data_IF_552471341612
#
_entry.id   IF_552471341612
#
_cell.length_a   1.000
_cell.length_b   1.000
_cell.length_c   1.000
_cell.angle_alpha   90.00
_cell.angle_beta   90.00
_cell.angle_gamma   90.00
#
_symmetry.space_group_name_H-M   'P 1'
#
loop_
_entity.id
_entity.type
_entity.pdbx_description
1 polymer ?
#
# COMPACT_ATOMS: atom_id res chain seq x y z
N UNK A 1 4.41 8.18 33.13
CA UNK A 1 3.34 7.51 32.70
C UNK A 1 3.65 8.38 31.11
N UNK A 2 3.98 7.10 30.69
CA UNK A 2 3.96 7.49 29.17
C UNK A 2 2.31 7.25 28.75
N UNK A 3 1.79 8.35 28.14
CA UNK A 3 0.06 8.75 27.94
C UNK A 3 0.43 8.31 26.36
N UNK A 4 -0.02 7.18 25.69
CA UNK A 4 -0.56 6.52 24.42
C UNK A 4 -1.45 7.99 23.93
N UNK A 5 -1.27 8.62 23.04
CA UNK A 5 -2.24 9.54 22.24
C UNK A 5 -2.18 9.05 20.79
N UNK A 6 -4.00 8.34 20.17
CA UNK A 6 -3.62 7.64 18.65
C UNK A 6 -2.55 9.02 17.47
N UNK A 7 -2.40 8.45 16.75
CA UNK A 7 -1.63 9.34 15.76
C UNK A 7 -2.11 10.58 15.63
N UNK A 8 -1.86 11.88 15.08
CA UNK A 8 -2.27 12.99 15.17
C UNK A 8 -3.37 13.40 13.76
N UNK A 9 -2.73 12.31 12.74
CA UNK A 9 -3.59 11.98 11.45
C UNK A 9 -4.41 11.12 11.10
N UNK A 10 -4.75 10.22 12.21
CA UNK A 10 -6.09 9.22 12.10
C UNK A 10 -7.53 10.37 12.93
N UNK A 11 -8.47 10.14 12.01
CA UNK A 11 -9.68 11.16 11.62
C UNK A 11 -10.92 9.78 12.52
N UNK A 12 -11.11 10.03 12.95
CA UNK A 12 -12.67 9.10 13.63
C UNK A 12 -13.78 9.13 12.44
N UNK A 13 -13.71 10.14 12.09
CA UNK A 13 -14.72 10.27 10.81
C UNK A 13 -14.57 11.33 9.52
N UNK A 14 -15.09 11.07 8.47
CA UNK A 14 -14.76 11.84 7.23
C UNK A 14 -14.86 13.58 7.53
N UNK A 15 -16.06 14.01 8.45
CA UNK A 15 -15.97 15.46 8.67
C UNK A 15 -14.55 16.11 9.57
N UNK A 16 -14.36 15.12 10.37
CA UNK A 16 -13.13 15.31 10.96
C UNK A 16 -11.75 15.84 9.90
N UNK A 17 -11.91 14.24 9.12
CA UNK A 17 -10.61 14.21 8.76
C UNK A 17 -11.01 15.32 7.49
N UNK A 18 -11.91 16.03 6.98
CA UNK A 18 -12.28 17.54 5.98
C UNK A 18 -11.88 18.30 6.87
N UNK A 19 -11.61 18.67 7.88
CA UNK A 19 -11.39 19.55 8.84
C UNK A 19 -9.66 20.03 9.09
N UNK A 20 -8.94 18.67 8.80
CA UNK A 20 -7.66 18.60 9.33
C UNK A 20 -6.84 19.52 8.47
N UNK A 21 -5.55 20.33 8.97
CA UNK A 21 -4.70 20.97 8.21
C UNK A 21 -4.54 20.22 6.66
N UNK A 22 -3.86 21.05 5.58
CA UNK A 22 -4.01 20.96 4.72
C UNK A 22 -2.25 20.13 4.39
N UNK A 23 -2.50 19.06 3.19
CA UNK A 23 -0.84 18.92 3.36
C UNK A 23 -0.30 19.20 2.99
N UNK A 24 0.93 19.18 2.95
CA UNK A 24 2.38 19.88 2.82
C UNK A 24 3.19 18.79 1.89
N UNK A 25 3.10 17.51 1.45
CA UNK A 25 3.64 16.92 0.82
C UNK A 25 2.94 16.08 0.02
N UNK A 26 3.25 15.40 -1.34
CA UNK A 26 2.53 14.28 -1.43
C UNK A 26 3.92 13.34 -2.37
N UNK A 27 3.64 12.28 -1.73
CA UNK A 27 4.55 11.08 -2.21
C UNK A 27 3.51 10.50 -3.64
N UNK A 28 4.54 10.14 -5.16
CA UNK A 28 3.93 10.07 -6.31
C UNK A 28 4.69 8.60 -7.14
N UNK A 29 4.14 7.65 -7.32
CA UNK A 29 4.71 6.48 -7.79
C UNK A 29 5.15 6.91 -9.20
N UNK A 30 6.28 6.77 -9.41
CA UNK A 30 7.22 6.87 -10.90
C UNK A 30 7.79 5.35 -11.41
N UNK A 31 7.29 5.35 -12.23
CA UNK A 31 8.01 4.04 -13.01
C UNK A 31 8.70 4.23 -14.61
N UNK A 32 9.32 3.32 -15.07
CA UNK A 32 9.84 3.63 -16.21
C UNK A 32 9.13 2.45 -16.97
N UNK A 33 8.49 2.60 -17.56
CA UNK A 33 7.84 1.38 -19.25
C UNK A 33 8.86 1.00 -19.75
N UNK A 34 10.14 1.25 -19.57
CA UNK A 34 10.95 0.65 -20.35
C UNK A 34 11.72 -0.17 -19.79
N UNK A 35 11.30 -0.30 -17.98
CA UNK A 35 12.36 -0.94 -17.28
C UNK A 35 13.95 -1.18 -17.54
N UNK A 36 13.91 0.19 -17.91
CA UNK A 36 15.90 0.30 -18.05
C UNK A 36 16.43 0.77 -16.55
N UNK A 37 15.58 1.75 -16.11
CA UNK A 37 15.96 2.68 -14.53
C UNK A 37 14.72 1.80 -13.92
N UNK A 38 15.21 2.18 -12.12
CA UNK A 38 14.50 2.16 -11.38
C UNK A 38 13.26 3.12 -11.12
N UNK A 39 12.07 2.56 -10.55
CA UNK A 39 10.97 3.00 -10.22
C UNK A 39 11.56 3.66 -8.94
N UNK A 40 10.90 4.83 -8.26
CA UNK A 40 11.10 5.71 -7.74
C UNK A 40 9.67 6.11 -6.96
N UNK A 41 9.54 6.44 -5.59
CA UNK A 41 8.62 7.55 -4.86
C UNK A 41 9.24 8.66 -5.08
N UNK A 42 8.61 9.53 -5.76
CA UNK A 42 8.89 11.16 -5.64
C UNK A 42 8.12 11.70 -4.64
N UNK A 43 8.86 12.56 -4.22
CA UNK A 43 8.71 13.14 -2.92
C UNK A 43 8.45 14.52 -3.49
N UNK A 44 6.90 15.70 -3.60
CA UNK A 44 6.54 17.00 -4.07
C UNK A 44 6.11 17.82 -2.96
N UNK A 45 6.71 18.94 -2.59
CA UNK A 45 6.21 19.86 -2.03
C UNK A 45 5.33 20.41 -2.27
N UNK A 46 4.08 20.25 -1.41
CA UNK A 46 3.18 20.86 -1.14
C UNK A 46 2.68 22.21 -0.77
N UNK A 47 3.75 22.60 -0.39
CA UNK A 47 3.19 24.05 0.54
C UNK A 47 3.28 25.11 -0.11
N UNK A 48 2.01 26.32 -0.60
CA UNK A 48 2.65 27.56 -1.49
C UNK A 48 3.98 28.21 -0.63
N UNK A 49 4.05 28.34 0.78
CA UNK A 49 5.22 28.74 1.73
C UNK A 49 6.27 28.44 1.25
N UNK A 50 6.50 27.25 0.75
CA UNK A 50 8.03 27.07 0.11
C UNK A 50 8.78 27.34 -0.89
N UNK A 51 10.01 27.60 -0.81
CA UNK A 51 10.77 28.37 -2.12
C UNK A 51 10.83 27.02 -3.08
N UNK A 52 9.95 25.77 -2.68
CA UNK A 52 10.09 24.41 -3.56
C UNK A 52 8.76 23.90 -3.87
N UNK A 53 7.46 25.00 -3.80
CA UNK A 53 6.57 24.71 -4.18
C UNK A 53 6.52 23.94 -5.60
N UNK A 54 5.58 23.22 -5.59
CA UNK A 54 5.01 22.45 -6.91
C UNK A 54 6.28 21.44 -7.31
N UNK A 55 7.59 21.33 -6.81
CA UNK A 55 9.25 21.21 -7.37
C UNK A 55 8.67 19.61 -6.61
N UNK A 56 9.95 18.70 -7.37
CA UNK A 56 10.41 16.86 -6.57
C UNK A 56 11.27 17.30 -5.42
N UNK A 57 11.30 17.49 -4.58
CA UNK A 57 12.32 17.93 -3.55
C UNK A 57 13.03 16.59 -3.18
N UNK A 58 13.02 15.20 -3.63
CA UNK A 58 13.54 14.20 -3.27
C UNK A 58 12.79 13.10 -3.67
N UNK A 59 13.56 11.71 -4.23
CA UNK A 59 13.21 10.79 -4.75
C UNK A 59 14.16 9.67 -4.04
N UNK A 60 12.98 8.65 -3.66
CA UNK A 60 13.69 7.20 -3.13
C UNK A 60 13.30 6.25 -4.05
N UNK A 61 14.35 6.07 -4.57
CA UNK A 61 14.81 4.75 -6.07
C UNK A 61 14.60 3.07 -5.51
N UNK A 62 13.73 2.32 -5.80
CA UNK A 62 13.60 0.92 -5.82
C UNK A 62 15.01 0.61 -5.69
N UNK A 63 15.19 -0.52 -4.97
CA UNK A 63 16.90 -1.14 -5.69
C UNK A 63 17.24 -2.06 -6.71
N UNK A 64 15.89 -2.25 -7.28
CA UNK A 64 16.01 -2.70 -8.31
C UNK A 64 15.43 -2.07 -9.41
N UNK A 65 15.00 -2.80 -11.13
CA UNK A 65 14.41 -2.02 -11.84
C UNK A 65 13.27 -3.12 -12.32
N UNK A 66 12.05 -2.62 -12.75
CA UNK A 66 11.16 -3.58 -13.08
C UNK A 66 9.98 -3.87 -12.31
N UNK A 67 10.38 -3.13 -11.15
CA UNK A 67 9.07 -3.27 -10.15
C UNK A 67 7.31 -3.00 -10.75
N UNK A 68 7.33 -1.70 -11.93
CA UNK A 68 6.30 -1.44 -12.21
C UNK A 68 5.63 -0.88 -11.06
N UNK A 69 6.06 0.01 -10.07
CA UNK A 69 5.36 0.81 -9.33
C UNK A 69 4.10 1.46 -9.81
N UNK A 70 2.57 0.87 -8.91
CA UNK A 70 1.23 1.30 -9.41
C UNK A 70 0.77 1.88 -8.67
N UNK A 71 0.22 1.43 -7.63
CA UNK A 71 -0.67 1.61 -6.31
C UNK A 71 0.18 1.66 -5.19
N UNK A 72 0.03 2.24 -4.31
CA UNK A 72 0.48 2.16 -2.67
C UNK A 72 -0.41 2.83 -1.49
N UNK A 73 0.16 2.38 -0.50
CA UNK A 73 -1.01 2.61 0.61
C UNK A 73 0.25 3.03 2.03
N UNK A 74 -1.08 3.70 3.15
CA UNK A 74 0.15 3.63 4.65
C UNK A 74 -0.07 2.40 5.07
N UNK A 75 0.73 1.78 6.13
CA UNK A 75 0.60 0.89 7.56
C UNK A 75 -0.38 1.06 7.62
N UNK A 76 -0.62 2.48 8.19
CA UNK A 76 -2.02 2.56 9.07
C UNK A 76 -2.54 3.82 9.11
N UNK A 77 -4.04 4.39 9.53
CA UNK A 77 -4.20 5.04 9.01
C UNK A 77 -5.45 5.04 10.33
N UNK A 78 -7.03 6.05 9.83
CA UNK A 78 -7.84 5.97 10.47
C UNK A 78 -8.77 4.99 10.85
N UNK A 79 -8.93 3.70 9.57
CA UNK A 79 -9.14 2.52 10.22
C UNK A 79 -8.87 1.89 11.65
N UNK A 80 -7.43 2.15 11.81
CA UNK A 80 -7.20 1.73 13.32
C UNK A 80 -7.50 2.55 14.70
N UNK A 81 -8.91 3.59 14.16
CA UNK A 81 -9.97 3.84 15.56
C UNK A 81 -10.70 3.43 15.57
N UNK A 82 -11.03 2.12 14.82
CA UNK A 82 -12.46 1.40 14.53
C UNK A 82 -12.94 0.68 15.57
N UNK A 83 -13.95 0.97 16.11
CA UNK A 83 -14.27 0.44 18.07
C UNK A 83 -13.82 -1.12 18.03
N UNK A 84 -14.06 -1.81 16.90
CA UNK A 84 -14.22 -3.10 16.71
C UNK A 84 -13.34 -3.45 16.61
N UNK A 85 -11.78 -3.33 16.79
CA UNK A 85 -10.39 -3.42 16.04
C UNK A 85 -9.56 -2.32 16.56
N UNK A 86 -9.62 -1.73 17.62
CA UNK A 86 -8.54 -0.78 17.94
C UNK A 86 -7.23 -0.61 17.79
N UNK A 87 -6.23 0.14 16.85
CA UNK A 87 -4.70 -0.16 17.02
C UNK A 87 -4.47 1.43 17.46
N UNK A 88 -4.30 1.61 18.79
CA UNK A 88 -3.75 2.64 19.41
C UNK A 88 -2.05 3.03 19.33
N UNK A 89 -1.86 2.00 19.52
CA UNK A 89 -0.34 1.93 19.09
C UNK A 89 0.53 2.04 18.32
N UNK A 90 -0.28 1.56 16.96
CA UNK A 90 0.14 2.23 15.48
C UNK A 90 -0.05 3.56 15.38
N UNK A 91 1.04 3.51 14.01
CA UNK A 91 1.21 5.16 13.82
C UNK A 91 1.36 5.26 11.88
N UNK A 92 0.76 6.22 11.54
CA UNK A 92 0.52 6.63 9.77
C UNK A 92 2.32 7.05 9.54
N UNK A 93 3.15 6.23 9.38
CA UNK A 93 4.43 6.01 8.71
C UNK A 93 4.78 5.76 8.07
N UNK A 94 4.80 4.42 7.53
CA UNK A 94 5.27 3.50 6.43
C UNK A 94 4.45 3.54 5.44
N UNK A 95 4.95 3.89 4.15
CA UNK A 95 4.61 3.42 2.53
C UNK A 95 4.47 1.77 2.32
N UNK A 96 3.80 1.54 1.88
CA UNK A 96 3.61 0.37 1.96
C UNK A 96 3.69 0.25 0.33
N UNK A 97 4.60 -0.13 -0.30
CA UNK A 97 4.77 0.01 -1.99
C UNK A 97 5.21 -0.93 -2.73
N UNK A 98 4.10 -1.17 -3.58
CA UNK A 98 4.18 -2.42 -4.16
C UNK A 98 4.73 -2.85 -5.80
N UNK A 99 5.42 -3.15 -6.06
CA UNK A 99 5.52 -3.31 -7.28
C UNK A 99 4.70 -4.39 -8.37
N UNK A 100 3.78 -3.63 -9.28
CA UNK A 100 3.07 -4.86 -10.17
C UNK A 100 3.28 -5.69 -10.86
N UNK A 101 4.76 -6.00 -11.38
CA UNK A 101 5.31 -6.61 -12.07
C UNK A 101 6.22 -7.26 -11.15
N UNK A 102 6.88 -6.95 -10.21
CA UNK A 102 8.11 -7.97 -9.51
C UNK A 102 7.33 -8.54 -8.66
N UNK A 103 6.11 -8.17 -8.17
CA UNK A 103 5.81 -8.82 -6.67
C UNK A 103 7.08 -8.75 -5.33
N UNK A 104 7.68 -7.94 -5.74
CA UNK A 104 8.22 -6.79 -4.23
C UNK A 104 7.26 -6.18 -3.70
N UNK A 105 7.44 -5.81 -2.67
CA UNK A 105 6.59 -5.31 -1.75
C UNK A 105 7.92 -3.78 -0.68
N UNK A 106 8.02 -3.03 -0.98
CA UNK A 106 9.10 -2.02 -0.43
C UNK A 106 8.20 -1.22 0.66
N UNK A 107 8.97 -1.27 2.06
CA UNK A 107 8.20 -0.38 2.83
C UNK A 107 9.43 1.20 3.37
N UNK A 108 8.03 1.68 2.95
CA UNK A 108 9.22 3.34 2.98
C UNK A 108 9.60 3.98 4.60
N UNK A 109 9.95 4.04 5.45
CA UNK A 109 9.73 5.13 6.81
C UNK A 109 9.91 6.41 6.41
N UNK A 110 8.27 7.19 7.14
CA UNK A 110 8.97 8.58 6.54
C UNK A 110 8.91 9.15 7.83
N UNK A 111 9.72 8.66 8.98
CA UNK A 111 10.32 9.36 9.72
C UNK A 111 11.50 8.89 10.18
N UNK A 112 12.42 10.43 10.76
CA UNK A 112 11.97 11.25 11.13
C UNK A 112 11.66 12.32 10.62
N UNK A 113 11.91 12.23 8.66
CA UNK A 113 11.89 13.19 7.70
C UNK A 113 11.01 12.68 7.15
N UNK A 114 9.94 13.17 6.82
CA UNK A 114 8.68 13.06 5.70
C UNK A 114 9.49 13.66 4.51
N UNK A 115 10.08 14.61 4.29
CA UNK A 115 11.00 15.10 2.94
C UNK A 115 12.19 14.34 2.30
N UNK A 116 12.67 12.92 3.48
CA UNK A 116 13.56 11.87 2.54
C UNK A 116 13.08 10.39 3.25
N UNK A 117 11.87 10.23 2.84
CA UNK A 117 11.62 8.45 3.00
C UNK A 117 12.97 7.67 2.73
N UNK A 118 13.03 6.34 3.79
CA UNK A 118 13.80 4.97 3.60
C UNK A 118 13.32 3.94 3.25
N UNK A 119 13.64 3.13 2.73
CA UNK A 119 13.93 1.57 2.38
C UNK A 119 14.20 1.58 3.55
N UNK A 120 13.07 0.40 5.10
CA UNK A 120 13.43 -0.10 6.04
C UNK A 120 13.32 -1.56 5.73
N UNK A 121 12.56 -2.32 4.97
CA UNK A 121 12.40 -3.56 4.55
C UNK A 121 12.02 -3.77 2.92
N UNK A 122 12.64 -4.95 2.27
CA UNK A 122 12.14 -5.50 1.20
C UNK A 122 11.09 -6.71 1.70
N UNK A 123 9.77 -7.11 0.83
CA UNK A 123 9.16 -8.23 0.96
C UNK A 123 9.69 -9.03 -0.52
N UNK A 124 10.35 -9.85 -0.48
CA UNK A 124 10.81 -10.75 -1.75
C UNK A 124 9.64 -11.22 -2.90
N UNK A 125 9.75 -11.51 -3.90
CA UNK A 125 8.08 -11.93 -4.31
C UNK A 125 8.24 -13.37 -3.88
N UNK A 126 8.97 -14.25 -3.55
CA UNK A 126 9.10 -16.01 -2.92
C UNK A 126 7.97 -15.65 -2.02
N UNK A 127 8.21 -14.44 -1.03
CA UNK A 127 7.16 -14.34 0.37
C UNK A 127 5.76 -14.41 -0.15
N UNK A 128 5.21 -13.30 -1.44
CA UNK A 128 4.39 -13.44 -1.76
C UNK A 128 3.94 -14.59 -2.50
N UNK A 129 4.50 -15.56 -3.18
CA UNK A 129 4.46 -16.77 -3.86
C UNK A 129 3.83 -17.56 -3.23
N UNK A 130 4.47 -17.55 -1.48
CA UNK A 130 4.33 -18.80 -0.60
C UNK A 130 2.93 -18.36 -0.16
N UNK A 131 2.66 -17.16 -0.26
CA UNK A 131 1.04 -16.58 0.52
C UNK A 131 0.16 -17.00 -0.73
N UNK A 132 0.57 -17.49 -2.06
CA UNK A 132 -0.51 -17.87 -3.05
C UNK A 132 -0.52 -16.60 -4.12
N UNK A 133 -0.06 -15.60 -4.06
CA UNK A 133 -0.50 -14.71 -4.83
C UNK A 133 0.81 -13.94 -5.68
N UNK A 134 0.75 -13.20 -6.61
CA UNK A 134 1.19 -12.65 -7.30
C UNK A 134 1.12 -11.34 -7.78
N UNK A 135 1.53 -9.96 -8.25
CA UNK A 135 1.25 -9.00 -8.81
C UNK A 135 0.31 -7.97 -7.86
N UNK A 136 0.52 -7.70 -6.75
CA UNK A 136 -0.07 -7.26 -5.67
C UNK A 136 -0.19 -5.55 -6.62
N UNK A 137 -1.76 -4.80 -5.95
CA UNK A 137 -1.90 -3.93 -6.65
C UNK A 137 -2.60 -3.11 -5.55
N UNK A 138 -3.68 -3.06 -5.13
CA UNK A 138 -4.36 -1.86 -4.28
C UNK A 138 -3.80 -2.50 -2.44
N UNK A 139 -4.02 -1.18 -1.84
CA UNK A 139 -3.02 -1.57 -0.42
C UNK A 139 -3.89 -0.52 -0.06
N UNK A 140 -4.27 -0.69 1.11
CA UNK A 140 -5.52 -0.58 2.18
C UNK A 140 -4.98 -0.74 3.66
N UNK A 141 -5.09 0.05 4.39
CA UNK A 141 -4.63 -0.16 6.06
C UNK A 141 -6.04 -0.23 6.58
N UNK A 142 -6.01 -1.57 6.91
CA UNK A 142 -7.17 -2.57 7.84
C UNK A 142 -7.00 -2.34 9.07
N UNK A 143 -8.35 -2.63 9.76
CA UNK A 143 -8.03 -3.06 11.23
C UNK A 143 -7.12 -4.17 11.34
N UNK A 144 -7.04 -5.53 10.98
CA UNK A 144 -6.26 -6.91 10.92
C UNK A 144 -5.04 -6.70 10.24
N UNK A 145 -4.65 -5.44 9.56
CA UNK A 145 -3.18 -5.66 8.86
C UNK A 145 -3.57 -4.62 8.00
N UNK A 146 -2.35 -4.63 6.90
CA UNK A 146 -2.55 -3.98 5.80
C UNK A 146 -2.86 -5.34 4.74
N UNK A 147 -3.69 -5.08 3.87
CA UNK A 147 -4.35 -5.53 2.81
C UNK A 147 -4.32 -4.96 1.40
N UNK A 148 -3.76 -6.39 0.79
CA UNK A 148 -3.17 -5.90 -0.46
C UNK A 148 -3.38 -7.31 -1.52
N UNK A 149 -4.65 -6.47 -2.62
CA UNK A 149 -5.33 -6.95 -3.98
C UNK A 149 -3.85 -7.21 -4.59
N UNK A 150 -3.99 -8.39 -5.40
CA UNK A 150 -3.47 -9.45 -6.16
C UNK A 150 -3.33 -9.94 -7.09
N UNK A 151 -3.63 -9.75 -8.50
CA UNK A 151 -4.13 -10.21 -9.64
C UNK A 151 -4.07 -11.40 -10.05
N UNK A 152 -3.05 -12.33 -9.40
CA UNK A 152 -2.90 -13.55 -9.84
C UNK A 152 -2.20 -14.33 -8.37
N UNK A 153 -2.16 -15.86 -9.56
CA UNK A 153 -2.20 -16.94 -7.87
C UNK A 153 -0.53 -17.03 -8.09
N UNK A 154 0.28 -17.67 -7.81
CA UNK A 154 1.85 -17.98 -7.58
C UNK A 154 2.64 -18.33 -9.03
N UNK A 155 1.49 -18.65 -9.62
CA UNK A 155 1.92 -18.86 -11.72
C UNK A 155 1.94 -17.54 -12.26
N UNK A 156 1.54 -16.90 -11.74
CA UNK A 156 0.59 -15.32 -12.59
C UNK A 156 -0.66 -15.95 -13.36
N UNK A 157 -1.39 -16.81 -13.18
CA UNK A 157 -3.04 -17.26 -13.57
C UNK A 157 -3.93 -16.94 -12.65
N UNK A 158 -4.94 -17.17 -12.46
CA UNK A 158 -6.08 -17.40 -11.84
C UNK A 158 -6.01 -18.25 -10.78
N UNK A 159 -6.58 -17.76 -9.72
CA UNK A 159 -7.67 -16.47 -9.13
C UNK A 159 -6.68 -15.73 -8.88
N UNK A 160 -6.65 -14.53 -8.73
CA UNK A 160 -6.38 -13.39 -7.63
C UNK A 160 -7.10 -13.40 -6.94
N UNK A 161 -6.48 -12.41 -5.81
CA UNK A 161 -7.36 -12.24 -4.58
C UNK A 161 -6.61 -11.53 -3.54
N UNK A 162 -6.35 -11.57 -2.22
CA UNK A 162 -6.51 -10.50 -1.14
C UNK A 162 -5.72 -10.92 -0.78
N UNK A 163 -4.07 -10.39 0.29
CA UNK A 163 -3.37 -10.90 1.04
C UNK A 163 -3.11 -10.08 2.07
N UNK A 164 -2.81 -10.82 3.08
CA UNK A 164 -2.76 -9.64 4.65
C UNK A 164 -1.41 -9.56 5.18
N UNK A 165 -0.63 -8.28 5.19
CA UNK A 165 0.59 -7.74 5.66
C UNK A 165 0.85 -7.65 7.47
N UNK A 166 1.30 -7.73 8.04
CA UNK A 166 1.38 -7.24 9.75
C UNK A 166 1.51 -5.59 9.63
N UNK A 167 1.20 -5.19 10.54
CA UNK A 167 0.94 -3.84 10.59
C UNK A 167 2.46 -2.81 11.05
N UNK A 168 3.39 -4.14 11.29
CA UNK A 168 4.41 -3.37 12.50
C UNK A 168 5.50 -4.24 11.92
N UNK A 169 5.62 -5.67 12.30
CA UNK A 169 6.65 -6.50 11.60
C UNK A 169 6.94 -6.84 9.63
N UNK A 170 5.93 -6.04 9.14
CA UNK A 170 5.27 -6.25 7.41
C UNK A 170 5.75 -7.70 7.11
N UNK A 171 5.11 -8.28 8.29
CA UNK A 171 5.69 -10.26 7.75
C UNK A 171 4.20 -10.49 6.61
N UNK A 172 4.59 -11.12 5.76
CA UNK A 172 3.31 -11.81 5.22
C UNK A 172 2.05 -12.92 5.27
N UNK A 173 1.15 -12.56 6.26
CA UNK A 173 0.28 -13.18 7.18
C UNK A 173 -0.72 -14.49 5.71
N UNK A 174 -0.69 -14.37 4.54
CA UNK A 174 -0.99 -14.86 4.16
C UNK A 174 -2.25 -14.53 3.40
N UNK A 175 -3.44 -15.36 2.47
CA UNK A 175 -4.16 -14.74 1.86
C UNK A 175 -5.19 -14.21 3.18
N UNK A 176 -6.35 -13.38 2.89
CA UNK A 176 -7.55 -13.03 3.26
C UNK A 176 -8.98 -14.31 3.44
N UNK A 177 -9.12 -14.38 1.93
CA UNK A 177 -10.44 -15.11 1.92
C UNK A 177 -10.04 -16.38 2.38
N UNK A 178 -11.04 -17.05 3.10
CA UNK A 178 -11.28 -18.58 3.73
C UNK A 178 -12.32 -19.09 2.87
N UNK A 179 -13.32 -18.70 2.37
CA UNK A 179 -14.27 -18.90 1.41
C UNK A 179 -14.15 -18.01 0.51
N UNK A 180 -14.11 -17.87 -1.29
CA UNK A 180 -13.78 -17.00 -2.50
C UNK A 180 -15.04 -17.35 -3.00
N UNK A 181 -15.78 -18.57 -2.96
CA UNK A 181 -16.74 -18.71 -3.95
C UNK A 181 -16.42 -19.28 -5.26
N UNK A 182 -16.89 -18.26 -6.48
CA UNK A 182 -16.64 -18.87 -7.54
C UNK A 182 -15.51 -17.61 -8.58
N UNK A 183 -15.38 -16.86 -7.57
CA UNK A 183 -14.61 -15.77 -7.61
C UNK A 183 -13.23 -16.07 -8.31
N UNK A 184 -12.68 -15.73 -9.74
CA UNK A 184 -11.37 -15.77 -9.58
C UNK A 184 -10.44 -14.74 -10.46
N UNK A 185 -11.03 -13.45 -11.14
CA UNK A 185 -10.43 -12.46 -11.06
C UNK A 185 -10.33 -11.26 -9.93
N UNK A 186 -9.54 -10.52 -9.82
CA UNK A 186 -9.03 -9.59 -8.63
C UNK A 186 -8.39 -8.13 -9.84
N UNK A 187 -8.44 -7.26 -9.15
CA UNK A 187 -8.21 -6.19 -9.49
C UNK A 187 -7.96 -4.80 -8.04
N UNK A 188 -8.95 -4.17 -8.19
CA UNK A 188 -8.94 -3.49 -6.45
C UNK A 188 -10.16 -4.08 -5.47
N UNK A 189 -10.14 -3.55 -4.60
CA UNK A 189 -10.69 -3.90 -3.37
C UNK A 189 -11.20 -2.47 -2.22
N UNK A 190 -11.87 -2.53 -1.70
CA UNK A 190 -12.46 -1.70 -0.31
C UNK A 190 -13.60 -2.18 0.55
N UNK A 191 -13.63 -1.52 1.39
CA UNK A 191 -14.86 -2.48 2.75
C UNK A 191 -15.49 -0.89 2.96
N UNK A 192 -16.51 -1.59 4.05
CA UNK A 192 -17.39 -1.05 4.41
C UNK A 192 -16.99 -1.24 6.00
N UNK A 193 -16.50 -1.09 7.27
CA UNK A 193 -15.98 -1.80 8.25
C UNK A 193 -16.92 -1.89 8.74
N UNK A 194 -17.97 -0.93 9.36
CA UNK A 194 -19.29 -0.79 10.03
C UNK A 194 -20.11 -1.76 9.76
N UNK A 195 -20.30 -2.34 8.55
CA UNK A 195 -21.01 -3.26 7.95
C UNK A 195 -20.33 -4.90 7.67
N UNK A 196 -18.95 -4.75 8.75
CA UNK A 196 -18.44 -6.23 8.07
C UNK A 196 -18.11 -6.46 6.53
N UNK A 197 -18.09 -5.73 6.00
CA UNK A 197 -18.29 -5.95 4.26
C UNK A 197 -17.03 -5.66 3.79
N UNK A 198 -16.67 -6.59 2.32
CA UNK A 198 -15.29 -6.07 1.64
C UNK A 198 -16.12 -6.21 -0.23
N UNK A 199 -15.86 -5.45 -0.81
CA UNK A 199 -16.00 -5.28 -2.07
C UNK A 199 -15.14 -5.56 -3.08
N UNK A 200 -14.76 -6.48 -3.61
CA UNK A 200 -13.70 -7.00 -4.97
C UNK A 200 -13.87 -6.49 -5.71
N UNK A 201 -13.15 -6.10 -7.39
CA UNK A 201 -13.41 -5.88 -8.42
C UNK A 201 -12.37 -6.66 -9.49
N UNK A 202 -12.52 -6.51 -10.66
CA UNK A 202 -12.39 -7.67 -11.70
C UNK A 202 -11.60 -6.83 -13.01
N UNK A 203 -10.27 -7.43 -13.09
CA UNK A 203 -9.89 -7.12 -14.42
C UNK A 203 -9.25 -8.39 -15.22
N UNK A 204 -7.85 -8.70 -15.35
CA UNK A 204 -7.69 -10.30 -15.89
C UNK A 204 -6.31 -10.38 -14.79
N UNK A 205 -6.01 -11.79 -15.77
CA UNK A 205 -4.84 -12.35 -15.07
C UNK A 205 -3.15 -11.33 -15.79
N UNK A 206 -2.65 -11.74 -14.57
CA UNK A 206 -0.81 -11.40 -15.12
C UNK A 206 -0.98 -11.83 -16.59
N UNK A 207 -0.99 -13.08 -17.33
CA UNK A 207 -0.51 -13.21 -18.57
C UNK A 207 -1.61 -12.65 -19.76
N UNK A 208 -2.40 -12.15 -19.17
CA UNK A 208 -3.53 -11.33 -20.27
C UNK A 208 -3.04 -9.74 -20.56
N UNK A 209 -2.30 -9.05 -19.71
CA UNK A 209 -2.28 -7.98 -19.94
C UNK A 209 -0.39 -7.25 -19.49
N UNK A 210 0.42 -8.69 -19.43
CA UNK A 210 1.61 -7.90 -19.19
C UNK A 210 2.65 -7.81 -20.58
N UNK A 211 2.14 -8.74 -21.37
CA UNK A 211 2.51 -9.25 -23.14
C UNK A 211 1.97 -7.90 -23.77
N UNK A 212 1.21 -6.63 -23.07
CA UNK A 212 0.38 -5.90 -24.00
C UNK A 212 -0.46 -6.16 -24.37
N UNK A 213 -1.68 -5.68 -25.06
CA UNK A 213 -2.76 -6.03 -26.09
C UNK A 213 -2.20 -5.78 -27.65
#
# INVERSE_FOLDING_TARGET
MVTWTPDPTFYPSPRLAARAPAEKLAYVASFDPERKNKDAIAVVDLDPASPAFAQIISQVEMPGTGDELHHFGWNACSSCLCPNAPHPHVERRYLVVPGLRSSRIHILDTKPDPKNPKIVKVIEPGELADAGYTRPHTVHCGPEGVYVSALGNAEGKGPGGVLLIDHESFNVRGRWEVDRGPQVLAYDMWWHLGYDTMVTSEWGTPDMFESGL
#
